data_IF_061970913307
#
_entry.id   IF_061970913307
#
_cell.length_a   1.000
_cell.length_b   1.000
_cell.length_c   1.000
_cell.angle_alpha   90.00
_cell.angle_beta   90.00
_cell.angle_gamma   90.00
#
_symmetry.space_group_name_H-M   'P 1'
#
loop_
_entity.id
_entity.type
_entity.pdbx_description
1 polymer ?
#
# COMPACT_ATOMS: atom_id res chain seq x y z
N UNK A 1 -17.18 -72.20 -20.13
CA UNK A 1 -16.19 -72.43 -21.46
C UNK A 1 -17.32 -71.43 -22.78
N UNK A 2 -15.73 -71.43 -23.73
CA UNK A 2 -16.39 -70.56 -24.61
C UNK A 2 -17.16 -71.08 -25.81
N UNK A 3 -18.09 -70.98 -26.59
CA UNK A 3 -18.00 -69.80 -27.64
C UNK A 3 -19.09 -69.26 -28.34
N UNK A 4 -19.56 -68.45 -28.95
CA UNK A 4 -20.42 -68.36 -29.78
C UNK A 4 -19.80 -67.31 -31.19
N UNK A 5 -19.44 -68.14 -32.18
CA UNK A 5 -19.51 -67.01 -33.63
C UNK A 5 -20.53 -67.73 -34.82
N UNK A 6 -21.24 -67.41 -35.34
CA UNK A 6 -21.76 -67.71 -36.04
C UNK A 6 -22.30 -66.18 -36.88
N UNK A 7 -21.53 -65.92 -38.28
CA UNK A 7 -22.45 -64.48 -38.53
C UNK A 7 -23.32 -65.39 -39.63
N UNK A 8 -24.13 -64.61 -40.25
CA UNK A 8 -25.42 -64.38 -41.61
C UNK A 8 -25.44 -62.76 -41.29
N UNK A 9 -25.31 -62.04 -42.59
CA UNK A 9 -25.81 -60.74 -42.36
C UNK A 9 -26.78 -61.18 -44.13
N UNK A 10 -27.92 -60.59 -43.46
CA UNK A 10 -29.38 -60.37 -43.93
C UNK A 10 -30.29 -59.17 -44.11
N UNK A 11 -30.09 -58.16 -45.33
CA UNK A 11 -30.14 -56.40 -45.19
C UNK A 11 -31.52 -56.26 -45.04
N UNK A 12 -31.46 -55.16 -44.61
CA UNK A 12 -32.74 -54.09 -44.89
C UNK A 12 -32.34 -52.57 -45.65
N UNK A 13 -32.77 -52.29 -46.57
CA UNK A 13 -33.06 -50.87 -47.25
C UNK A 13 -34.14 -50.11 -46.32
N UNK A 14 -33.44 -48.79 -46.94
CA UNK A 14 -34.60 -47.09 -47.16
C UNK A 14 -34.96 -47.04 -45.44
N UNK A 15 -34.86 -45.51 -45.31
CA UNK A 15 -35.39 -44.60 -45.99
C UNK A 15 -35.27 -42.95 -45.76
N UNK A 16 -34.46 -42.51 -46.34
CA UNK A 16 -33.99 -40.92 -46.52
C UNK A 16 -34.43 -40.19 -45.14
N UNK A 17 -33.63 -39.44 -44.91
CA UNK A 17 -33.86 -37.97 -44.01
C UNK A 17 -32.79 -37.06 -44.42
N UNK A 18 -33.10 -35.93 -44.76
CA UNK A 18 -31.66 -35.41 -46.09
C UNK A 18 -30.91 -35.20 -44.01
N UNK A 19 -29.54 -34.95 -44.30
CA UNK A 19 -29.09 -33.97 -43.47
C UNK A 19 -28.97 -32.64 -43.55
N UNK A 20 -29.25 -31.77 -42.67
CA UNK A 20 -29.41 -30.27 -42.57
C UNK A 20 -28.28 -29.51 -43.00
N UNK A 21 -28.43 -28.48 -43.89
CA UNK A 21 -26.89 -28.20 -44.22
C UNK A 21 -25.87 -27.55 -42.90
N UNK A 22 -24.88 -27.63 -42.94
CA UNK A 22 -23.81 -26.91 -41.86
C UNK A 22 -24.26 -25.50 -41.75
N UNK A 23 -25.06 -25.11 -40.29
CA UNK A 23 -25.48 -23.79 -39.82
C UNK A 23 -23.83 -23.29 -40.38
N UNK A 24 -24.46 -22.04 -41.34
CA UNK A 24 -23.65 -20.55 -41.44
C UNK A 24 -22.40 -20.26 -40.33
N UNK A 25 -21.58 -20.06 -40.17
CA UNK A 25 -20.73 -19.20 -39.36
C UNK A 25 -21.21 -17.98 -38.31
N UNK A 26 -21.98 -18.36 -37.22
CA UNK A 26 -22.30 -16.89 -36.59
C UNK A 26 -21.08 -15.66 -36.85
N UNK A 27 -21.05 -14.63 -37.63
CA UNK A 27 -20.23 -13.33 -37.75
C UNK A 27 -19.88 -13.26 -35.87
N UNK A 28 -18.27 -13.16 -36.08
CA UNK A 28 -17.86 -13.28 -34.93
C UNK A 28 -17.37 -11.59 -34.85
N UNK A 29 -18.58 -11.14 -33.58
CA UNK A 29 -18.23 -9.56 -33.22
C UNK A 29 -17.08 -9.43 -33.49
N UNK A 30 -16.24 -8.19 -33.93
CA UNK A 30 -15.09 -7.84 -33.86
C UNK A 30 -14.67 -7.98 -32.50
N UNK A 31 -13.38 -8.00 -31.94
CA UNK A 31 -12.77 -8.11 -30.63
C UNK A 31 -13.26 -6.28 -30.15
N UNK A 32 -13.67 -6.17 -29.22
CA UNK A 32 -13.50 -5.14 -28.60
C UNK A 32 -12.37 -4.15 -28.40
N UNK A 33 -12.97 -3.02 -29.40
CA UNK A 33 -11.66 -2.22 -29.67
C UNK A 33 -11.32 -1.43 -28.39
N UNK A 34 -10.14 -1.79 -27.87
CA UNK A 34 -8.72 -1.13 -27.22
C UNK A 34 -9.34 0.50 -27.11
N UNK A 35 -9.88 1.11 -26.11
CA UNK A 35 -9.14 2.35 -26.06
C UNK A 35 -8.14 2.87 -25.89
N UNK A 36 -8.00 4.19 -27.09
CA UNK A 36 -7.25 4.44 -27.55
C UNK A 36 -6.20 4.57 -26.06
N UNK A 37 -5.03 3.67 -26.21
CA UNK A 37 -3.71 3.96 -25.16
C UNK A 37 -3.57 5.87 -24.67
N UNK A 38 -3.94 5.63 -23.68
CA UNK A 38 -3.17 7.19 -23.29
C UNK A 38 -1.74 7.65 -24.00
N UNK A 39 -1.55 8.45 -24.39
CA UNK A 39 0.32 8.46 -24.43
C UNK A 39 0.73 8.23 -23.35
N UNK A 40 1.80 7.78 -23.58
CA UNK A 40 2.92 7.60 -22.24
C UNK A 40 3.02 9.20 -21.71
N UNK A 41 3.07 9.17 -20.29
CA UNK A 41 3.02 10.32 -19.58
C UNK A 41 4.46 10.86 -19.72
N UNK A 42 4.55 11.96 -20.55
CA UNK A 42 5.83 12.74 -20.56
C UNK A 42 6.14 13.30 -18.99
N UNK A 43 7.18 12.65 -18.21
CA UNK A 43 7.18 13.37 -17.17
C UNK A 43 8.38 14.66 -16.95
N UNK A 44 8.25 15.44 -16.75
CA UNK A 44 8.77 16.31 -16.32
C UNK A 44 10.08 16.43 -15.49
N UNK A 45 11.59 17.12 -15.30
CA UNK A 45 12.62 16.89 -14.30
C UNK A 45 12.11 17.99 -12.92
N UNK A 46 12.28 17.73 -11.71
CA UNK A 46 12.18 18.76 -10.79
C UNK A 46 13.14 19.75 -11.13
N UNK A 47 13.81 20.35 -11.79
CA UNK A 47 14.39 21.26 -12.44
C UNK A 47 13.18 22.27 -12.99
N UNK A 48 12.58 21.86 -14.04
CA UNK A 48 11.13 22.38 -14.25
C UNK A 48 10.25 22.33 -13.85
N UNK A 49 10.14 22.04 -12.72
CA UNK A 49 8.86 22.39 -11.90
C UNK A 49 9.70 23.51 -11.03
N UNK A 50 10.84 23.47 -10.58
CA UNK A 50 11.60 24.55 -10.04
C UNK A 50 10.99 25.77 -10.69
N UNK A 51 11.98 25.67 -12.02
CA UNK A 51 11.49 26.83 -12.60
C UNK A 51 10.26 27.74 -13.24
N UNK A 52 9.11 26.74 -12.79
CA UNK A 52 7.56 27.08 -12.56
C UNK A 52 6.84 27.80 -11.21
N UNK A 53 8.08 27.59 -10.33
CA UNK A 53 7.38 27.75 -8.78
C UNK A 53 7.77 29.08 -8.96
N UNK A 54 6.83 29.91 -8.50
CA UNK A 54 7.03 31.49 -7.90
C UNK A 54 8.03 31.23 -6.95
N UNK A 55 9.32 32.15 -7.25
CA UNK A 55 10.39 32.22 -5.83
C UNK A 55 10.72 33.82 -5.68
N UNK A 56 11.06 33.82 -4.46
CA UNK A 56 11.56 34.78 -3.43
C UNK A 56 12.61 35.33 -3.82
N UNK A 57 13.21 36.93 -4.24
CA UNK A 57 14.21 37.42 -4.49
C UNK A 57 15.36 37.51 -3.49
N UNK A 58 14.91 37.53 -2.20
CA UNK A 58 15.63 37.39 -0.79
C UNK A 58 14.55 37.48 0.54
N UNK A 59 15.44 37.03 1.67
CA UNK A 59 14.44 37.22 2.73
C UNK A 59 15.72 37.27 4.05
N UNK A 60 15.45 38.64 5.19
CA UNK A 60 16.19 38.71 5.82
C UNK A 60 16.24 37.28 6.75
N UNK A 61 17.33 37.38 7.96
CA UNK A 61 17.32 36.08 8.77
C UNK A 61 15.52 36.46 9.79
N UNK A 62 15.97 35.02 10.04
CA UNK A 62 14.93 34.48 11.23
C UNK A 62 13.02 35.03 10.29
N UNK A 63 13.29 34.73 9.39
CA UNK A 63 11.65 34.86 8.50
C UNK A 63 11.08 33.62 8.37
N UNK A 64 9.81 33.94 8.80
CA UNK A 64 9.14 33.10 8.67
C UNK A 64 8.68 32.18 7.34
N UNK A 65 8.63 30.92 7.39
CA UNK A 65 8.15 30.63 5.96
C UNK A 65 7.40 29.72 6.35
N UNK A 66 5.94 30.12 5.53
CA UNK A 66 5.71 29.12 5.39
C UNK A 66 4.73 28.65 3.97
N UNK A 67 5.29 29.14 2.93
CA UNK A 67 5.25 28.22 1.55
C UNK A 67 6.43 28.28 1.00
N UNK A 68 6.62 27.09 -0.55
CA UNK A 68 7.51 27.34 -0.97
C UNK A 68 8.26 28.37 -1.79
N UNK A 69 7.02 29.61 -2.30
CA UNK A 69 7.34 31.02 -2.40
C UNK A 69 8.19 31.25 -1.77
N UNK A 70 8.10 31.22 -0.05
CA UNK A 70 9.30 31.78 0.38
C UNK A 70 10.64 32.10 0.29
N UNK A 71 10.91 30.79 -0.23
CA UNK A 71 12.56 30.38 -0.73
C UNK A 71 12.74 31.10 -2.33
N UNK A 72 14.42 31.24 -2.02
CA UNK A 72 14.82 31.74 -3.48
C UNK A 72 14.85 30.53 -4.29
N UNK A 73 15.28 30.79 -5.30
CA UNK A 73 15.79 29.54 -6.38
C UNK A 73 16.79 28.72 -6.24
N UNK A 74 17.75 29.37 -5.69
CA UNK A 74 19.31 28.35 -5.31
C UNK A 74 18.53 27.64 -4.07
N UNK A 75 17.56 27.70 -3.17
CA UNK A 75 17.11 27.14 -2.09
C UNK A 75 16.41 25.86 -2.65
N UNK A 76 15.44 26.30 -3.44
CA UNK A 76 14.53 25.39 -3.94
C UNK A 76 15.38 23.62 -4.19
N UNK A 77 16.35 24.27 -4.83
CA UNK A 77 17.62 23.00 -5.46
C UNK A 77 18.11 22.71 -4.36
N UNK A 78 17.97 22.83 -3.15
CA UNK A 78 18.60 22.28 -2.15
C UNK A 78 17.62 20.94 -2.12
N UNK A 79 16.90 21.24 -2.35
CA UNK A 79 15.35 20.25 -1.96
C UNK A 79 14.81 19.05 -2.90
N UNK A 80 15.87 19.18 -3.75
CA UNK A 80 15.96 18.14 -5.22
C UNK A 80 15.87 16.59 -4.48
N UNK A 81 16.49 16.16 -3.73
CA UNK A 81 17.20 15.22 -3.18
C UNK A 81 16.11 14.69 -2.04
N UNK A 82 15.53 15.45 -1.93
CA UNK A 82 14.41 15.02 -0.84
C UNK A 82 13.16 14.93 -1.81
N UNK A 83 12.69 16.06 -2.63
CA UNK A 83 11.56 15.62 -3.43
C UNK A 83 11.24 14.79 -4.15
N UNK A 84 12.47 13.65 -4.79
CA UNK A 84 13.29 12.99 -5.60
C UNK A 84 12.95 11.54 -4.65
N UNK A 85 13.47 11.53 -3.76
CA UNK A 85 13.20 10.40 -2.37
C UNK A 85 11.62 10.47 -2.07
N UNK A 86 11.26 11.39 -1.77
CA UNK A 86 9.55 11.12 -1.67
C UNK A 86 8.94 10.39 -2.93
N UNK A 87 9.27 11.01 -3.82
CA UNK A 87 8.66 10.69 -4.69
C UNK A 87 8.89 8.77 -5.36
N UNK A 88 9.78 8.67 -4.80
CA UNK A 88 10.52 7.48 -5.35
C UNK A 88 9.90 6.08 -3.84
N UNK A 89 9.57 6.89 -2.87
CA UNK A 89 8.76 6.32 -1.70
C UNK A 89 7.37 6.29 -2.37
N UNK A 90 7.01 7.48 -2.45
CA UNK A 90 5.30 6.82 -3.15
C UNK A 90 4.70 6.02 -3.78
N UNK A 91 5.70 6.52 -5.11
CA UNK A 91 5.30 6.16 -6.06
C UNK A 91 5.99 4.84 -6.69
N UNK A 92 7.36 5.05 -6.23
CA UNK A 92 8.01 3.42 -6.79
C UNK A 92 9.21 4.40 -8.07
N UNK A 93 10.64 3.23 -7.99
CA UNK A 93 11.43 4.17 -8.69
C UNK A 93 11.25 4.03 -10.31
N UNK A 94 11.98 4.68 -11.05
CA UNK A 94 11.47 4.75 -12.47
C UNK A 94 9.54 5.21 -12.96
N UNK A 95 9.02 5.71 -11.92
CA UNK A 95 7.72 6.12 -12.42
C UNK A 95 8.21 7.64 -12.63
N UNK A 96 7.78 8.43 -13.79
CA UNK A 96 7.92 9.29 -14.39
C UNK A 96 7.20 10.62 -13.29
N UNK A 97 8.77 11.82 -12.91
CA UNK A 97 8.13 12.98 -12.22
C UNK A 97 7.15 13.77 -12.66
N UNK A 98 6.25 14.64 -12.13
CA UNK A 98 5.26 15.54 -12.59
C UNK A 98 4.82 16.19 -12.03
N UNK A 99 4.96 17.62 -12.09
CA UNK A 99 4.71 19.12 -11.30
C UNK A 99 3.83 18.90 -10.27
N UNK A 100 2.68 18.19 -10.51
CA UNK A 100 1.61 17.82 -9.05
C UNK A 100 2.37 16.75 -7.84
N UNK A 101 3.35 16.12 -8.55
CA UNK A 101 4.36 15.74 -7.29
C UNK A 101 5.33 16.50 -6.77
N UNK A 102 5.56 17.99 -7.05
CA UNK A 102 6.31 18.51 -7.02
C UNK A 102 5.53 19.71 -5.64
N UNK A 103 4.57 19.69 -5.98
CA UNK A 103 3.34 20.42 -5.51
C UNK A 103 2.86 19.74 -4.43
N UNK A 104 2.62 18.31 -4.11
CA UNK A 104 2.25 17.57 -3.37
C UNK A 104 3.44 17.77 -1.99
N UNK A 105 4.97 17.41 -2.84
CA UNK A 105 5.67 17.33 -1.75
C UNK A 105 5.92 18.59 -0.91
N UNK A 106 5.44 20.16 -1.57
CA UNK A 106 5.55 21.26 -0.38
C UNK A 106 4.38 21.08 0.37
N UNK A 107 2.83 21.11 -0.28
CA UNK A 107 1.49 21.33 -0.04
C UNK A 107 1.06 20.34 1.36
N UNK A 108 1.40 19.36 0.75
CA UNK A 108 0.95 18.06 1.75
C UNK A 108 2.06 17.11 2.49
N UNK A 109 3.06 17.50 2.42
CA UNK A 109 4.44 17.03 2.92
C UNK A 109 5.39 18.67 3.76
N UNK A 110 5.69 18.99 3.25
CA UNK A 110 6.55 19.91 3.70
C UNK A 110 5.68 20.87 4.97
N UNK A 111 4.70 22.11 4.22
CA UNK A 111 4.09 22.57 5.02
C UNK A 111 2.40 22.52 5.32
N UNK A 112 2.74 21.21 5.19
CA UNK A 112 1.21 20.79 5.82
C UNK A 112 0.77 20.87 7.27
N UNK A 113 -0.16 22.13 7.52
CA UNK A 113 0.16 22.32 9.06
C UNK A 113 0.92 22.31 9.69
N UNK A 114 2.00 23.25 9.10
CA UNK A 114 3.52 23.12 9.55
C UNK A 114 3.81 24.82 9.26
N UNK A 115 5.03 25.35 9.74
CA UNK A 115 5.57 26.42 9.32
C UNK A 115 6.93 26.50 10.44
N UNK A 116 7.92 27.17 10.43
CA UNK A 116 9.08 27.12 10.67
C UNK A 116 8.87 27.97 12.09
N UNK A 117 7.88 28.34 12.79
CA UNK A 117 7.55 28.75 14.22
C UNK A 117 7.19 27.38 15.19
N UNK A 118 6.81 26.59 13.98
CA UNK A 118 6.25 25.49 14.92
C UNK A 118 7.19 24.42 15.65
N UNK A 119 7.39 23.60 16.94
CA UNK A 119 7.82 23.53 17.50
C UNK A 119 8.56 21.32 16.96
N UNK A 120 9.83 20.91 17.33
CA UNK A 120 10.48 19.75 17.14
C UNK A 120 10.09 19.11 15.63
N UNK A 121 11.24 18.68 14.95
CA UNK A 121 10.89 18.12 13.77
C UNK A 121 12.12 16.82 13.70
N UNK A 122 11.67 15.92 15.11
CA UNK A 122 12.29 14.76 15.36
C UNK A 122 11.43 13.59 14.92
N UNK A 123 12.86 12.96 14.27
CA UNK A 123 12.45 11.55 13.91
C UNK A 123 11.66 10.24 14.35
N UNK A 124 10.51 9.93 14.87
CA UNK A 124 9.98 9.05 15.75
C UNK A 124 10.69 7.45 15.13
N UNK A 125 11.19 6.52 16.14
CA UNK A 125 11.07 5.40 15.66
C UNK A 125 10.02 4.47 15.07
N UNK A 126 10.52 3.52 13.85
CA UNK A 126 9.45 3.05 13.62
C UNK A 126 8.50 2.24 14.24
N UNK A 127 7.41 2.01 14.68
CA UNK A 127 6.72 1.41 15.68
C UNK A 127 6.75 0.15 15.20
N UNK A 128 6.46 -1.47 15.78
CA UNK A 128 6.11 -2.39 15.02
C UNK A 128 4.71 -2.77 14.87
N UNK A 129 4.06 -3.50 14.48
CA UNK A 129 3.26 -4.41 13.52
C UNK A 129 1.89 -4.47 14.36
N UNK A 130 1.20 -4.00 14.80
CA UNK A 130 0.34 -4.45 16.33
C UNK A 130 -0.91 -5.67 15.33
N UNK A 131 -0.86 -6.68 16.39
CA UNK A 131 -2.25 -7.34 15.45
C UNK A 131 -3.50 -7.26 15.63
N UNK A 132 -3.85 -5.76 15.99
CA UNK A 132 -5.53 -5.27 15.21
C UNK A 132 -5.36 -4.87 13.99
N UNK A 133 -3.89 -3.90 13.26
CA UNK A 133 -3.62 -3.94 12.14
C UNK A 133 -3.84 -4.45 11.11
N UNK A 134 -3.17 -5.73 11.49
CA UNK A 134 -3.36 -6.74 10.49
C UNK A 134 -4.16 -7.88 10.25
N UNK A 135 -5.57 -7.49 10.92
CA UNK A 135 -6.66 -8.70 11.70
C UNK A 135 -7.78 -8.57 10.07
N UNK A 136 -7.98 -9.85 9.56
CA UNK A 136 -8.53 -9.75 8.70
C UNK A 136 -9.91 -10.79 9.33
N UNK A 137 -11.26 -10.75 8.88
CA UNK A 137 -12.22 -11.41 9.70
C UNK A 137 -12.29 -12.55 8.66
N UNK A 138 -12.70 -13.52 9.26
CA UNK A 138 -12.53 -15.29 8.58
C UNK A 138 -13.89 -16.15 9.11
N UNK A 139 -14.23 -15.28 10.28
CA UNK A 139 -16.05 -15.87 10.06
C UNK A 139 -17.11 -15.49 11.54
N UNK A 140 -17.37 -15.89 12.36
CA UNK A 140 -18.43 -16.11 13.31
C UNK A 140 -18.39 -16.98 14.09
N UNK A 141 -18.44 -16.50 15.60
CA UNK A 141 -18.59 -17.76 16.44
C UNK A 141 -19.73 -18.26 16.58
N UNK A 142 -19.42 -19.97 16.09
CA UNK A 142 -20.84 -21.05 16.37
C UNK A 142 -21.23 -20.91 17.87
N UNK A 143 -21.18 -21.08 18.83
CA UNK A 143 -21.59 -20.84 19.77
C UNK A 143 -21.19 -20.38 20.83
N UNK A 144 -21.58 -19.38 22.06
CA UNK A 144 -20.56 -19.00 23.51
C UNK A 144 -19.47 -19.58 23.53
N UNK A 145 -18.06 -18.92 23.22
CA UNK A 145 -16.92 -19.26 23.16
C UNK A 145 -16.80 -19.83 24.87
N UNK A 146 -16.30 -21.14 25.27
CA UNK A 146 -16.71 -21.51 26.36
C UNK A 146 -15.32 -21.32 27.35
N UNK A 147 -15.29 -21.37 28.59
CA UNK A 147 -14.27 -20.48 29.61
C UNK A 147 -13.47 -21.92 29.21
N UNK A 148 -12.04 -20.98 29.69
CA UNK A 148 -10.81 -21.90 29.48
C UNK A 148 -10.02 -22.06 30.57
N UNK A 149 -9.22 -22.60 31.09
CA UNK A 149 -8.44 -22.19 31.71
C UNK A 149 -7.43 -21.16 31.99
N UNK A 150 -7.09 -20.44 31.26
CA UNK A 150 -6.65 -19.31 30.85
C UNK A 150 -7.67 -18.06 31.20
N UNK A 151 -9.05 -18.06 30.76
CA UNK A 151 -10.17 -17.74 30.77
C UNK A 151 -11.24 -18.05 31.88
N UNK A 152 -11.52 -18.31 32.92
CA UNK A 152 -12.34 -19.07 33.76
C UNK A 152 -13.95 -18.57 33.90
N UNK A 153 -13.79 -17.23 34.05
CA UNK A 153 -15.02 -16.48 33.46
C UNK A 153 -15.89 -16.16 32.53
N UNK A 154 -17.30 -16.66 32.56
CA UNK A 154 -17.98 -16.05 31.64
C UNK A 154 -17.71 -15.38 30.43
N UNK A 155 -18.29 -15.90 29.40
CA UNK A 155 -17.79 -15.16 27.70
C UNK A 155 -18.49 -13.67 27.52
N UNK A 156 -17.66 -12.70 27.80
CA UNK A 156 -17.65 -11.29 27.18
C UNK A 156 -18.85 -11.33 25.99
N UNK A 157 -19.05 -9.86 25.46
CA UNK A 157 -20.35 -10.00 24.79
C UNK A 157 -19.35 -10.32 23.42
N UNK A 158 -17.93 -10.05 23.08
CA UNK A 158 -17.22 -10.67 21.73
C UNK A 158 -16.98 -11.83 21.93
N UNK A 159 -17.78 -12.62 22.74
CA UNK A 159 -17.41 -13.89 22.16
C UNK A 159 -18.71 -14.84 22.55
N UNK A 160 -19.89 -14.09 22.41
CA UNK A 160 -20.85 -14.64 21.87
C UNK A 160 -21.26 -15.04 20.77
N UNK A 161 -22.17 -16.47 20.62
CA UNK A 161 -22.39 -16.68 19.28
C UNK A 161 -22.84 -15.88 18.04
N UNK A 162 -22.58 -15.81 17.18
CA UNK A 162 -22.71 -14.59 16.11
C UNK A 162 -21.58 -13.96 15.94
N UNK A 163 -20.75 -13.72 16.85
CA UNK A 163 -19.81 -12.11 16.97
C UNK A 163 -18.68 -12.57 15.71
N UNK A 164 -18.15 -11.65 15.07
CA UNK A 164 -17.23 -11.73 14.25
C UNK A 164 -15.92 -12.43 14.59
N UNK A 165 -15.42 -13.39 13.88
CA UNK A 165 -13.96 -14.04 14.57
C UNK A 165 -12.97 -13.10 13.54
N UNK A 166 -11.59 -12.79 14.27
CA UNK A 166 -10.65 -12.27 12.90
C UNK A 166 -9.06 -13.22 13.10
N UNK A 167 -8.58 -13.39 12.29
CA UNK A 167 -7.46 -14.16 12.05
C UNK A 167 -6.40 -13.00 11.98
N UNK A 168 -5.10 -12.66 12.32
CA UNK A 168 -3.92 -12.02 12.18
C UNK A 168 -3.06 -13.45 11.94
N UNK A 169 -1.95 -12.97 11.53
CA UNK A 169 -0.33 -13.17 11.35
C UNK A 169 0.86 -12.66 12.34
N UNK A 170 1.61 -13.67 12.73
CA UNK A 170 2.81 -13.15 13.60
C UNK A 170 4.05 -13.06 12.57
N UNK A 171 5.01 -12.28 12.52
CA UNK A 171 6.04 -12.67 11.59
C UNK A 171 6.56 -13.56 12.09
N UNK A 172 7.04 -14.25 11.15
CA UNK A 172 7.83 -15.65 11.05
C UNK A 172 9.35 -14.97 11.66
N UNK A 173 9.33 -15.57 12.93
CA UNK A 173 11.45 -15.29 13.25
C UNK A 173 12.02 -16.43 12.75
N UNK A 174 12.85 -16.10 13.05
CA UNK A 174 14.27 -16.71 11.99
C UNK A 174 14.67 -18.47 11.88
N UNK A 175 13.93 -19.14 12.42
CA UNK A 175 13.30 -20.32 12.35
C UNK A 175 11.66 -20.64 12.60
N UNK A 176 11.01 -20.07 12.35
CA UNK A 176 9.19 -20.56 12.69
C UNK A 176 8.68 -20.31 11.52
N UNK A 177 8.01 -20.91 10.79
CA UNK A 177 6.56 -20.89 10.04
C UNK A 177 5.68 -19.77 10.71
N UNK A 178 4.90 -19.07 9.64
CA UNK A 178 4.19 -18.45 9.68
C UNK A 178 2.75 -18.65 10.66
N UNK A 179 2.83 -18.25 11.97
CA UNK A 179 1.35 -18.70 12.67
C UNK A 179 0.13 -18.00 12.65
N UNK A 180 -0.83 -18.34 12.08
CA UNK A 180 -1.77 -17.71 12.12
C UNK A 180 -2.41 -17.57 13.82
N UNK A 181 -3.15 -16.23 14.06
CA UNK A 181 -3.22 -16.00 15.61
C UNK A 181 -4.41 -15.73 15.36
N UNK A 182 -5.49 -16.81 16.12
CA UNK A 182 -6.74 -16.45 15.99
C UNK A 182 -7.27 -15.55 17.31
N UNK A 183 -7.56 -14.55 17.09
CA UNK A 183 -7.73 -13.44 18.43
C UNK A 183 -8.37 -12.54 18.07
N UNK A 184 -9.76 -12.03 18.88
CA UNK A 184 -10.62 -11.16 19.54
C UNK A 184 -10.09 -10.21 20.85
N UNK A 185 -8.78 -9.56 20.54
CA UNK A 185 -8.39 -9.24 22.34
C UNK A 185 -7.83 -10.79 23.29
N UNK A 186 -8.50 -11.50 22.79
CA UNK A 186 -7.93 -12.70 23.40
C UNK A 186 -7.90 -14.17 22.17
N UNK A 187 -7.53 -15.27 22.68
CA UNK A 187 -7.01 -16.28 22.16
C UNK A 187 -8.84 -17.11 21.86
N UNK A 188 -9.10 -17.71 20.56
CA UNK A 188 -10.44 -18.03 20.28
C UNK A 188 -10.24 -19.37 19.46
N UNK A 189 -10.76 -20.57 20.46
CA UNK A 189 -9.98 -22.02 19.69
C UNK A 189 -10.75 -21.83 18.27
N UNK A 190 -10.21 -22.34 16.82
CA UNK A 190 -11.07 -22.41 15.83
C UNK A 190 -11.83 -23.87 15.31
N UNK A 191 -11.99 -24.21 16.53
CA UNK A 191 -13.04 -25.24 16.56
C UNK A 191 -14.97 -24.88 16.89
N UNK A 192 -14.42 -23.65 17.67
CA UNK A 192 -15.55 -22.83 17.80
C UNK A 192 -16.12 -21.46 16.70
N UNK A 193 -15.39 -21.58 15.55
CA UNK A 193 -15.54 -20.73 14.22
C UNK A 193 -16.18 -21.56 13.14
N UNK A 194 -17.11 -20.73 12.62
CA UNK A 194 -18.08 -20.75 11.37
C UNK A 194 -17.54 -20.08 10.64
N UNK A 195 -16.16 -20.48 9.80
CA UNK A 195 -15.82 -20.16 8.49
C UNK A 195 -16.48 -19.87 7.54
N UNK A 196 -16.00 -18.24 7.46
CA UNK A 196 -17.01 -17.78 5.84
C UNK A 196 -16.20 -18.36 4.26
N UNK A 197 -14.85 -18.94 4.83
CA UNK A 197 -13.94 -19.32 3.73
C UNK A 197 -13.53 -20.32 3.63
N UNK A 198 -12.54 -21.33 3.15
CA UNK A 198 -11.56 -22.34 3.68
C UNK A 198 -10.23 -21.72 4.47
N UNK A 199 -10.04 -22.54 5.29
CA UNK A 199 -8.54 -22.02 6.42
C UNK A 199 -7.95 -21.65 5.76
N UNK A 200 -7.16 -22.55 4.88
CA UNK A 200 -5.60 -21.73 3.86
C UNK A 200 -6.18 -20.78 3.17
N UNK A 201 -7.37 -20.14 2.39
CA UNK A 201 -7.42 -18.74 2.07
C UNK A 201 -7.39 -17.95 3.20
N UNK A 202 -7.95 -18.09 4.36
CA UNK A 202 -7.93 -16.94 5.37
C UNK A 202 -6.95 -16.51 5.90
N UNK A 203 -5.73 -17.95 5.70
CA UNK A 203 -4.60 -17.58 6.30
C UNK A 203 -3.71 -16.89 5.17
N UNK A 204 -3.48 -16.87 3.75
CA UNK A 204 -3.23 -16.41 2.91
C UNK A 204 -3.56 -14.87 2.88
N UNK A 205 -5.09 -14.42 3.00
CA UNK A 205 -5.69 -13.49 3.48
C UNK A 205 -4.98 -12.31 4.67
N UNK A 206 -4.60 -13.17 5.88
CA UNK A 206 -3.92 -12.03 6.67
C UNK A 206 -2.46 -12.21 6.34
N UNK A 207 -1.54 -12.78 5.82
CA UNK A 207 -0.22 -12.47 5.00
C UNK A 207 -0.80 -11.54 4.18
N UNK A 208 -1.49 -11.74 3.40
CA UNK A 208 -1.46 -10.43 2.33
C UNK A 208 -1.66 -8.99 3.26
N UNK A 209 -2.66 -9.01 4.20
CA UNK A 209 -3.14 -7.69 4.64
C UNK A 209 -1.63 -7.47 5.56
N UNK A 210 -1.22 -8.19 6.45
CA UNK A 210 0.34 -8.34 6.77
C UNK A 210 1.30 -7.25 6.36
N UNK A 211 1.38 -8.16 4.93
CA UNK A 211 2.40 -7.09 4.06
C UNK A 211 1.94 -6.26 3.49
N UNK A 212 0.68 -6.35 3.00
CA UNK A 212 0.28 -4.44 2.86
C UNK A 212 0.32 -3.31 4.04
N UNK A 213 0.19 -3.94 5.02
CA UNK A 213 -0.09 -3.08 6.51
C UNK A 213 1.16 -3.03 6.94
N UNK A 214 2.52 -3.70 6.76
CA UNK A 214 4.26 -3.53 6.86
C UNK A 214 4.72 -2.85 6.07
N UNK A 215 4.18 -2.75 4.67
CA UNK A 215 4.57 -2.10 3.39
C UNK A 215 4.35 -0.86 3.69
N UNK A 216 2.74 -0.52 3.91
CA UNK A 216 2.01 1.24 4.08
C UNK A 216 2.85 1.38 5.06
N UNK A 217 3.45 1.05 6.53
CA UNK A 217 3.78 1.64 7.64
C UNK A 217 5.54 2.18 7.17
N UNK A 218 6.21 1.07 6.17
CA UNK A 218 7.41 1.38 6.15
C UNK A 218 7.09 2.75 5.22
N UNK A 219 6.53 3.09 4.26
CA UNK A 219 6.54 4.69 3.52
C UNK A 219 5.81 5.46 3.99
N UNK A 220 5.27 5.18 5.06
CA UNK A 220 4.58 6.14 6.08
C UNK A 220 5.70 6.85 7.33
N UNK A 221 6.76 5.58 7.63
CA UNK A 221 7.57 6.00 8.30
C UNK A 221 9.21 6.84 7.53
N UNK A 222 9.22 6.28 6.53
CA UNK A 222 10.02 7.09 5.30
C UNK A 222 9.36 8.56 4.75
N UNK A 223 8.24 8.77 4.66
CA UNK A 223 7.98 9.79 3.98
C UNK A 223 7.60 10.45 5.53
N UNK A 224 7.52 10.43 6.52
CA UNK A 224 7.95 11.52 7.99
C UNK A 224 9.13 11.71 8.15
N UNK A 225 9.96 10.87 7.89
CA UNK A 225 11.33 11.31 8.00
C UNK A 225 12.00 12.14 6.77
N UNK A 226 11.46 12.07 5.69
CA UNK A 226 11.96 12.69 4.48
C UNK A 226 11.13 14.55 4.98
N UNK A 227 9.80 14.53 5.23
CA UNK A 227 9.52 15.68 6.05
C UNK A 227 9.95 16.44 6.42
N UNK A 228 10.59 15.32 8.25
CA UNK A 228 11.15 16.40 9.00
C UNK A 228 12.89 16.69 8.80
N UNK A 229 13.47 16.06 7.58
CA UNK A 229 14.74 16.59 6.71
C UNK A 229 14.34 17.42 5.90
N UNK A 230 13.39 18.12 5.56
CA UNK A 230 13.20 19.29 4.78
C UNK A 230 12.89 20.07 5.87
N UNK A 231 11.70 19.60 6.61
CA UNK A 231 11.56 20.85 7.54
C UNK A 231 12.49 21.64 8.65
N UNK A 232 13.46 20.60 8.89
CA UNK A 232 15.31 21.19 9.21
C UNK A 232 15.98 21.57 8.87
N UNK A 233 16.22 21.60 7.19
CA UNK A 233 16.59 22.64 5.99
C UNK A 233 15.83 23.50 5.50
N UNK A 234 14.51 23.91 6.21
CA UNK A 234 13.34 24.92 6.00
C UNK A 234 14.12 26.22 7.25
N UNK A 235 13.73 25.33 8.70
CA UNK A 235 14.19 26.21 9.70
C UNK A 235 15.49 26.48 9.95
N UNK A 236 16.71 25.83 9.45
CA UNK A 236 17.97 26.71 8.94
C UNK A 236 18.04 27.61 7.68
N UNK A 237 16.95 27.58 7.05
CA UNK A 237 16.65 28.84 6.21
C UNK A 237 16.17 29.80 6.26
N UNK A 238 15.15 29.89 7.69
CA UNK A 238 14.42 30.48 8.12
C UNK A 238 15.89 31.27 8.71
N UNK A 239 16.37 30.65 10.24
CA UNK A 239 17.51 31.55 10.59
C UNK A 239 18.26 32.08 9.90
N UNK A 240 18.89 31.56 8.82
CA UNK A 240 20.17 32.27 8.11
C UNK A 240 19.30 33.36 7.08
N UNK A 241 18.40 33.20 6.52
CA UNK A 241 18.07 34.23 5.18
C UNK A 241 18.83 34.03 3.74
N UNK A 242 19.01 34.91 3.10
CA UNK A 242 19.50 34.56 1.71
C UNK A 242 20.60 35.48 1.98
N UNK A 243 21.63 36.08 3.19
CA UNK A 243 22.57 36.90 2.72
C UNK A 243 23.73 35.82 2.88
N UNK A 244 23.62 34.34 3.07
CA UNK A 244 24.41 33.32 2.80
C UNK A 244 23.76 32.48 1.82
N UNK A 245 25.40 31.84 1.24
CA UNK A 245 25.03 30.47 -0.11
C UNK A 245 24.52 29.72 0.68
N UNK A 246 23.16 29.27 -0.08
CA UNK A 246 22.09 27.84 0.66
C UNK A 246 23.14 26.69 0.68
N UNK A 247 23.24 25.68 1.68
CA UNK A 247 24.12 24.62 1.88
C UNK A 247 23.21 24.18 3.13
N UNK A 248 23.54 22.74 2.41
CA UNK A 248 23.06 21.69 3.90
C UNK A 248 23.94 21.68 5.16
N UNK A 249 23.22 21.98 6.46
CA UNK A 249 24.09 21.48 7.27
C UNK A 249 23.99 20.18 7.42
N UNK A 250 25.11 19.50 8.39
CA UNK A 250 24.68 18.20 8.70
C UNK A 250 24.17 17.45 9.64
N UNK A 251 23.14 17.95 9.97
CA UNK A 251 22.09 17.95 10.79
C UNK A 251 20.68 17.90 10.08
N UNK A 252 20.80 17.99 8.72
CA UNK A 252 19.86 18.44 8.00
C UNK A 252 20.00 17.41 6.75
N UNK A 253 20.92 16.83 6.37
CA UNK A 253 21.37 15.45 5.04
C UNK A 253 20.05 14.93 5.10
N UNK A 254 20.19 14.25 3.58
CA UNK A 254 18.38 12.90 3.82
C UNK A 254 18.80 12.39 4.52
N UNK A 255 17.93 11.47 5.15
CA UNK A 255 17.97 10.57 5.99
C UNK A 255 17.75 9.47 5.09
N UNK A 256 18.56 8.44 5.90
CA UNK A 256 18.18 6.79 5.81
C UNK A 256 17.49 6.10 5.77
N UNK A 257 16.72 5.49 4.74
CA UNK A 257 15.50 5.30 4.77
C UNK A 257 15.13 3.93 5.01
N UNK A 258 14.53 3.04 5.25
CA UNK A 258 14.22 1.53 6.09
C UNK A 258 13.54 0.72 4.44
N UNK A 259 14.33 -0.13 4.24
CA UNK A 259 14.13 -0.91 3.17
C UNK A 259 11.95 -1.40 3.41
N UNK A 260 11.30 -1.37 2.37
CA UNK A 260 10.43 -2.04 2.29
C UNK A 260 10.48 -3.49 1.56
#
# INVERSE_FOLDING_TARGET
MANPQDHVVIVIDGDDDPIPPPRAPIPQAPPPQQPPRAPPIQGISIIEAIDQTIHSAGRLPRSILFTEESLTRAELTIFIDLAQMMHDVEKGPNVPYQLKHWKHFWEENAFKDWDTTSENTEDLPLRPVTLQENRVRVGKLKVNHPPSVDFPNPPGPARLAGCPVYMSVSPATQDQLIQPIWKDGKFINPRYVEMERPVGECIDLAVLKFDRTATSRICDFNIARITNATRRRLMHFAAVGTGVAPHVPKNCRVPTLSDT
#
